data_IF_262177209860
#
_entry.id   IF_262177209860
#
_cell.length_a   1.000
_cell.length_b   1.000
_cell.length_c   1.000
_cell.angle_alpha   90.00
_cell.angle_beta   90.00
_cell.angle_gamma   90.00
#
_symmetry.space_group_name_H-M   'P 1'
#
loop_
_entity.id
_entity.type
_entity.pdbx_description
1 polymer ?
#
# COMPACT_ATOMS: atom_id res chain seq x y z
N UNK A 1 -0.32 -21.42 9.88
CA UNK A 1 -0.04 -20.19 9.41
C UNK A 1 -0.24 -19.42 10.15
N UNK A 2 0.42 -18.40 10.49
CA UNK A 2 -0.38 -17.00 11.23
C UNK A 2 -0.55 -15.88 9.90
N UNK A 3 -1.75 -15.53 10.54
CA UNK A 3 -2.43 -14.70 8.95
C UNK A 3 -1.50 -13.49 8.95
N UNK A 4 -0.90 -13.23 7.77
CA UNK A 4 -0.01 -11.86 7.45
C UNK A 4 -1.26 -10.69 7.60
N UNK A 5 -0.58 -9.86 8.38
CA UNK A 5 -1.23 -8.74 8.84
C UNK A 5 -1.67 -8.03 7.58
N UNK A 6 -2.45 -7.54 7.16
CA UNK A 6 -2.99 -6.23 6.06
C UNK A 6 -1.54 -5.26 6.38
N UNK A 7 -1.26 -4.66 4.87
CA UNK A 7 -0.67 -3.38 5.25
C UNK A 7 -1.72 -1.93 5.03
N UNK A 8 -1.44 -1.24 6.07
CA UNK A 8 -2.55 -0.17 5.58
C UNK A 8 -1.31 1.22 5.28
N UNK A 9 -1.45 2.08 4.40
CA UNK A 9 -0.71 3.05 4.63
C UNK A 9 -1.50 4.38 4.24
N UNK A 10 -1.54 5.64 4.82
CA UNK A 10 -2.15 6.70 4.50
C UNK A 10 -1.63 7.42 3.75
N UNK A 11 -2.85 7.96 2.74
CA UNK A 11 -2.74 9.20 1.32
C UNK A 11 -3.45 10.39 2.63
N UNK A 12 -1.67 10.82 2.75
CA UNK A 12 -1.99 12.75 3.53
C UNK A 12 -2.86 13.39 2.66
N UNK A 13 -3.49 14.14 2.83
CA UNK A 13 -5.11 15.24 2.58
C UNK A 13 -5.78 14.14 1.37
N UNK A 14 -5.38 12.81 1.41
CA UNK A 14 -6.07 12.02 0.25
C UNK A 14 -6.26 11.96 -1.05
N UNK A 15 -6.36 11.47 -1.48
CA UNK A 15 -5.86 10.79 -3.44
C UNK A 15 -6.68 11.87 -4.15
N UNK A 16 -5.65 12.52 -5.26
CA UNK A 16 -5.77 13.36 -5.83
C UNK A 16 -5.26 13.16 -7.31
N UNK A 17 -5.99 13.38 -8.52
CA UNK A 17 -5.65 13.83 -9.72
C UNK A 17 -4.22 13.85 -9.65
N UNK A 18 -3.52 13.41 -10.75
CA UNK A 18 -2.35 13.22 -11.33
C UNK A 18 -1.41 12.36 -10.24
N UNK A 19 -1.66 11.71 -9.14
CA UNK A 19 -0.78 10.98 -8.35
C UNK A 19 -0.37 9.19 -8.77
N UNK A 20 0.54 9.37 -8.32
CA UNK A 20 1.06 7.60 -8.63
C UNK A 20 1.02 6.82 -7.28
N UNK A 21 0.24 6.15 -7.02
CA UNK A 21 0.30 4.64 -5.92
C UNK A 21 1.53 3.66 -6.74
N UNK A 22 2.28 3.39 -6.48
CA UNK A 22 3.37 2.23 -6.57
C UNK A 22 3.65 0.96 -5.48
N UNK A 23 2.69 -0.53 -5.82
CA UNK A 23 3.12 -1.15 -5.05
C UNK A 23 4.13 -2.09 -5.71
N UNK A 24 4.84 -2.58 -5.08
CA UNK A 24 6.28 -3.54 -4.77
C UNK A 24 5.75 -4.90 -4.77
N UNK A 25 5.62 -5.67 -5.20
CA UNK A 25 5.13 -6.92 -3.90
C UNK A 25 5.30 -8.41 -4.84
N UNK A 26 5.68 -9.15 -3.88
CA UNK A 26 6.21 -10.71 -4.56
C UNK A 26 5.30 -11.73 -3.86
N UNK A 27 4.52 -12.27 -5.18
CA UNK A 27 3.21 -12.94 -4.68
C UNK A 27 3.70 -14.15 -3.89
N UNK A 28 2.68 -14.57 -3.04
CA UNK A 28 3.23 -16.22 -2.15
C UNK A 28 3.41 -17.34 -3.54
N UNK A 29 4.37 -18.45 -2.49
CA UNK A 29 4.54 -19.88 -3.79
C UNK A 29 3.43 -20.04 -3.56
N UNK A 30 1.85 -20.32 -2.98
CA UNK A 30 1.14 -20.92 -2.85
C UNK A 30 -0.74 -20.02 -2.78
N UNK A 31 -0.82 -18.87 -3.52
CA UNK A 31 -1.20 -17.91 -3.36
C UNK A 31 -2.66 -18.42 -3.66
N UNK A 32 -3.95 -18.02 -2.58
CA UNK A 32 -5.34 -17.59 -3.04
C UNK A 32 -5.79 -16.63 -3.82
N UNK A 33 -5.59 -15.89 -2.99
CA UNK A 33 -6.14 -14.60 -3.18
C UNK A 33 -5.39 -13.26 -2.39
N UNK A 34 -4.73 -12.23 -3.19
CA UNK A 34 -4.91 -11.06 -2.70
C UNK A 34 -5.70 -9.98 -2.99
N UNK A 35 -5.56 -8.38 -2.13
CA UNK A 35 -6.61 -7.53 -2.64
C UNK A 35 -5.66 -6.20 -2.43
N UNK A 36 -6.00 -5.26 -3.38
CA UNK A 36 -5.34 -3.95 -3.31
C UNK A 36 -6.68 -3.06 -2.91
N UNK A 37 -6.52 -1.98 -1.80
CA UNK A 37 -8.18 -1.24 -1.68
C UNK A 37 -8.06 0.35 -1.45
N UNK A 38 -8.26 0.93 -2.02
CA UNK A 38 -8.10 2.66 -2.00
C UNK A 38 -9.68 2.83 -0.57
N UNK A 39 -8.92 2.60 1.01
CA UNK A 39 -10.34 2.98 1.93
C UNK A 39 -10.40 4.75 1.80
N UNK A 40 -11.79 4.63 2.24
CA UNK A 40 -11.76 6.60 2.97
C UNK A 40 -11.37 6.62 4.59
N UNK A 41 -11.52 5.27 5.41
CA UNK A 41 -10.93 5.31 6.15
C UNK A 41 -9.79 4.52 6.69
N UNK A 42 -8.31 4.63 7.02
CA UNK A 42 -8.12 3.65 7.00
C UNK A 42 -7.84 2.68 8.43
N UNK A 43 -8.83 3.29 9.52
CA UNK A 43 -9.24 2.11 10.30
C UNK A 43 -10.12 1.25 10.25
N UNK A 44 -11.47 2.16 9.80
CA UNK A 44 -12.99 1.31 10.02
C UNK A 44 -12.95 0.93 8.10
N UNK A 45 -12.80 -0.15 8.11
CA UNK A 45 -13.32 -1.03 6.67
C UNK A 45 -14.73 -1.36 6.20
N UNK A 46 -15.68 -0.51 6.88
CA UNK A 46 -16.95 -0.58 6.81
C UNK A 46 -17.28 0.55 6.39
N UNK A 47 -16.19 1.89 5.96
CA UNK A 47 -16.31 2.90 5.38
C UNK A 47 -16.72 2.55 3.58
N UNK A 48 -16.80 4.02 2.95
CA UNK A 48 -16.66 3.66 1.58
C UNK A 48 -15.23 3.28 0.97
N UNK A 49 -15.17 2.68 -0.09
CA UNK A 49 -13.98 2.17 -0.78
C UNK A 49 -14.15 2.91 -2.24
N UNK A 50 -13.13 3.56 -2.55
CA UNK A 50 -13.30 4.19 -3.69
C UNK A 50 -12.75 3.45 -4.78
N UNK A 51 -11.70 1.93 -4.60
CA UNK A 51 -11.27 0.95 -5.59
C UNK A 51 -11.15 -0.30 -4.52
N UNK A 52 -11.60 -1.19 -4.66
CA UNK A 52 -11.19 -2.82 -3.78
C UNK A 52 -10.96 -3.50 -5.19
N UNK A 53 -9.28 -3.49 -5.32
CA UNK A 53 -9.26 -4.82 -6.83
C UNK A 53 -8.62 -5.83 -6.05
N UNK A 54 -9.45 -7.15 -6.45
CA UNK A 54 -9.40 -8.35 -5.96
C UNK A 54 -8.55 -9.13 -7.04
N UNK A 55 -7.36 -10.23 -6.49
CA UNK A 55 -6.82 -11.48 -7.52
C UNK A 55 -7.39 -12.42 -6.96
N UNK A 56 -7.99 -13.43 -7.85
CA UNK A 56 -8.19 -14.83 -7.09
C UNK A 56 -7.21 -15.89 -8.42
N UNK A 57 -6.68 -16.12 -7.76
CA UNK A 57 -5.80 -17.26 -8.42
C UNK A 57 -5.78 -18.32 -9.25
N UNK A 58 -6.82 -18.76 -8.27
CA UNK A 58 -7.94 -20.12 -8.58
C UNK A 58 -8.19 -19.97 -10.12
N UNK A 59 -9.36 -18.85 -10.04
CA UNK A 59 -10.48 -18.66 -11.16
C UNK A 59 -9.19 -17.68 -12.53
N UNK A 60 -8.18 -17.44 -11.79
CA UNK A 60 -7.43 -16.56 -12.50
C UNK A 60 -8.00 -15.36 -12.78
N UNK A 61 -8.70 -14.74 -12.15
CA UNK A 61 -9.67 -13.43 -12.21
C UNK A 61 -8.88 -12.46 -11.56
N UNK A 62 -9.73 -11.22 -11.83
CA UNK A 62 -8.94 -10.07 -11.40
C UNK A 62 -10.65 -8.96 -11.41
N UNK A 63 -11.39 -8.56 -10.17
CA UNK A 63 -12.27 -7.84 -9.82
C UNK A 63 -12.22 -6.65 -9.55
N UNK A 64 -12.23 -5.45 -9.91
CA UNK A 64 -12.79 -3.90 -9.47
C UNK A 64 -14.19 -3.47 -9.26
N UNK A 65 -14.21 -3.17 -8.10
CA UNK A 65 -15.75 -2.59 -7.26
C UNK A 65 -15.44 -1.52 -6.72
N UNK A 66 -15.96 -0.97 -6.50
CA UNK A 66 -16.14 0.10 -5.33
C UNK A 66 -17.67 0.05 -4.44
N UNK A 67 -17.45 0.43 -3.25
CA UNK A 67 -18.95 0.40 -2.18
C UNK A 67 -18.99 2.05 -1.90
N UNK A 68 -20.13 2.60 -2.10
CA UNK A 68 -20.99 3.85 -1.76
C UNK A 68 -21.94 3.48 -0.86
N UNK A 69 -22.39 4.82 0.27
CA UNK A 69 -23.27 4.72 1.21
C UNK A 69 -23.52 3.05 1.42
N UNK A 70 -21.85 2.31 1.94
CA UNK A 70 -22.18 0.73 2.45
C UNK A 70 -23.06 -0.06 1.07
N UNK A 71 -22.75 0.53 0.00
CA UNK A 71 -23.62 -0.92 -0.92
C UNK A 71 -22.32 -1.07 -2.22
N UNK A 72 -22.21 -1.77 -2.25
CA UNK A 72 -21.40 -2.48 -3.57
C UNK A 72 -21.77 -2.28 -5.21
N UNK A 73 -21.33 -1.41 -6.35
CA UNK A 73 -21.74 -1.48 -7.17
C UNK A 73 -21.31 -3.06 -8.53
N UNK A 74 -21.33 -2.09 -9.37
CA UNK A 74 -21.10 -3.81 -10.46
C UNK A 74 -19.72 -3.97 -10.49
N UNK A 75 -19.12 -5.03 -10.27
CA UNK A 75 -18.13 -5.61 -10.76
C UNK A 75 -18.01 -5.23 -12.12
N UNK A 76 -16.61 -5.06 -12.44
CA UNK A 76 -15.51 -4.94 -13.40
C UNK A 76 -14.77 -6.10 -13.53
N UNK A 77 -14.73 -6.99 -14.32
CA UNK A 77 -13.95 -8.66 -14.53
C UNK A 77 -13.19 -8.34 -15.52
N UNK A 78 -13.39 -7.63 -16.72
CA UNK A 78 -12.63 -7.68 -18.39
C UNK A 78 -11.34 -7.36 -17.65
N UNK A 79 -10.26 -7.59 -18.39
CA UNK A 79 -8.90 -8.14 -18.33
C UNK A 79 -8.49 -8.72 -19.47
N UNK A 80 -7.50 -8.00 -20.18
CA UNK A 80 -6.71 -8.61 -21.41
C UNK A 80 -6.18 -9.94 -20.91
N UNK A 81 -5.36 -10.09 -20.08
CA UNK A 81 -4.75 -11.77 -19.64
C UNK A 81 -4.54 -11.10 -18.05
N UNK A 82 -4.47 -12.84 -17.39
CA UNK A 82 -4.07 -12.30 -16.06
C UNK A 82 -2.47 -12.49 -15.59
N UNK A 83 -2.16 -11.47 -15.17
CA UNK A 83 -0.46 -11.07 -15.25
C UNK A 83 0.27 -11.71 -13.89
N UNK A 84 -0.12 -12.32 -13.01
CA UNK A 84 0.13 -12.55 -11.85
C UNK A 84 1.00 -14.06 -12.12
N UNK A 85 2.18 -14.56 -11.43
CA UNK A 85 2.41 -15.46 -10.89
C UNK A 85 2.96 -16.23 -9.53
N UNK A 86 2.77 -17.59 -9.04
CA UNK A 86 3.16 -17.97 -8.27
C UNK A 86 4.41 -17.50 -7.89
N UNK A 87 5.19 -17.12 -6.67
CA UNK A 87 6.41 -16.84 -6.49
C UNK A 87 7.37 -15.26 -7.14
N UNK A 88 6.45 -15.39 -8.08
CA UNK A 88 6.94 -13.82 -8.87
C UNK A 88 6.76 -12.55 -8.15
N UNK A 89 7.64 -11.80 -8.43
CA UNK A 89 7.57 -10.35 -8.21
C UNK A 89 6.75 -9.56 -8.96
N UNK A 90 6.27 -8.14 -8.85
CA UNK A 90 5.71 -7.39 -9.33
C UNK A 90 5.74 -6.05 -9.32
N UNK A 91 5.48 -5.09 -9.65
CA UNK A 91 5.21 -3.57 -9.45
C UNK A 91 3.93 -3.34 -10.40
N UNK A 92 3.25 -3.29 -9.73
CA UNK A 92 1.70 -2.32 -9.17
C UNK A 92 1.97 -1.19 -9.52
N UNK A 93 1.60 -0.21 -10.62
CA UNK A 93 1.18 1.60 -10.76
C UNK A 93 -0.34 1.75 -10.60
N UNK A 94 -0.91 2.18 -9.92
CA UNK A 94 -2.09 2.97 -9.90
C UNK A 94 -2.20 4.56 -10.28
N UNK A 95 -2.56 4.82 -11.39
CA UNK A 95 -2.13 6.18 -11.93
C UNK A 95 -3.54 6.95 -12.15
N UNK A 96 -3.96 7.84 -10.46
CA UNK A 96 -5.03 8.74 -10.57
C UNK A 96 -5.28 9.69 -11.42
N UNK A 97 -5.87 9.17 -12.47
CA UNK A 97 -6.12 10.25 -13.57
C UNK A 97 -7.97 11.08 -13.02
N UNK A 98 -8.24 12.18 -13.85
CA UNK A 98 -9.27 12.99 -13.34
C UNK A 98 -10.46 12.14 -13.09
N UNK A 99 -10.70 11.00 -14.34
CA UNK A 99 -11.79 10.35 -14.24
C UNK A 99 -12.02 9.03 -13.88
N UNK A 100 -10.39 8.55 -13.80
CA UNK A 100 -10.61 7.10 -13.46
C UNK A 100 -9.10 7.02 -12.66
N UNK A 101 -9.08 5.75 -12.06
CA UNK A 101 -7.33 4.76 -11.79
C UNK A 101 -7.12 4.01 -12.83
N UNK A 102 -6.12 4.36 -13.50
CA UNK A 102 -5.44 3.53 -14.75
C UNK A 102 -4.49 2.23 -13.93
N UNK A 103 -4.47 1.16 -14.23
CA UNK A 103 -3.88 0.39 -13.23
C UNK A 103 -2.72 -0.60 -14.54
N UNK A 104 -1.48 -0.44 -13.88
CA UNK A 104 -0.23 -0.67 -14.70
C UNK A 104 0.54 -1.96 -14.16
N UNK A 105 0.99 -2.92 -14.39
CA UNK A 105 1.49 -4.21 -13.47
C UNK A 105 3.00 -3.66 -15.13
N UNK A 106 4.01 -3.58 -14.66
CA UNK A 106 5.18 -4.24 -14.99
C UNK A 106 5.34 -3.07 -16.01
N UNK A 107 4.84 -1.89 -16.05
CA UNK A 107 4.95 -0.60 -16.88
C UNK A 107 3.67 -1.05 -17.85
N UNK A 108 2.88 -1.99 -18.04
CA UNK A 108 1.74 -2.27 -19.34
C UNK A 108 0.52 -2.06 -18.34
N UNK A 109 -0.44 -1.39 -18.99
CA UNK A 109 -1.63 -0.89 -19.09
C UNK A 109 -2.06 -2.38 -18.49
N UNK A 110 -2.97 -2.19 -17.56
CA UNK A 110 -3.76 -4.16 -17.74
C UNK A 110 -5.40 -3.53 -17.39
N UNK A 111 -5.68 -2.55 -16.69
CA UNK A 111 -7.00 -2.48 -16.76
C UNK A 111 -6.86 -0.48 -16.65
N UNK A 112 -8.16 0.15 -16.52
CA UNK A 112 -9.24 1.26 -16.08
C UNK A 112 -10.25 0.57 -15.27
N UNK A 113 -10.07 1.58 -13.87
CA UNK A 113 -11.23 1.77 -13.71
C UNK A 113 -11.81 3.50 -13.33
N UNK A 114 -13.08 3.69 -14.02
CA UNK A 114 -13.68 4.71 -13.49
C UNK A 114 -13.88 4.93 -12.18
N UNK A 115 -13.86 6.38 -11.93
CA UNK A 115 -14.24 6.93 -9.84
C UNK A 115 -15.41 6.88 -10.42
N UNK A 116 -15.96 5.58 -9.22
CA UNK A 116 -17.44 5.80 -8.33
C UNK A 116 -17.81 6.58 -7.55
N UNK A 117 -16.69 7.17 -6.66
CA UNK A 117 -16.51 7.83 -5.53
C UNK A 117 -15.87 9.35 -5.77
N UNK A 118 -16.60 10.51 -5.39
CA UNK A 118 -16.04 11.79 -5.36
C UNK A 118 -16.67 12.57 -4.41
N UNK A 119 -16.02 13.53 -3.94
CA UNK A 119 -14.93 13.75 -4.32
C UNK A 119 -13.37 12.95 -4.21
N UNK A 120 -12.98 12.89 -4.79
CA UNK A 120 -11.57 11.55 -4.53
C UNK A 120 -11.00 12.12 -3.04
N UNK A 121 -10.52 13.38 -2.76
CA UNK A 121 -9.60 13.70 -1.40
C UNK A 121 -10.46 12.74 -0.40
N UNK A 122 -11.78 12.10 -0.31
CA UNK A 122 -12.24 11.20 -0.07
C UNK A 122 -11.67 10.18 0.68
N UNK A 123 -10.57 9.48 0.03
CA UNK A 123 -9.98 7.92 -0.15
C UNK A 123 -8.65 8.85 0.33
N UNK A 124 -8.31 8.13 1.67
CA UNK A 124 -7.54 8.94 2.99
C UNK A 124 -6.70 7.17 2.82
N UNK A 125 -6.42 5.81 2.35
CA UNK A 125 -5.46 5.55 2.48
C UNK A 125 -5.57 3.99 1.77
N UNK A 126 -4.39 3.50 1.44
CA UNK A 126 -3.93 1.98 0.33
C UNK A 126 -4.01 1.15 1.59
N UNK A 127 -4.54 -0.19 0.94
CA UNK A 127 -4.39 -1.68 2.20
C UNK A 127 -4.20 -2.46 1.23
N UNK A 128 -3.47 -3.42 1.76
CA UNK A 128 -2.61 -3.93 1.01
C UNK A 128 -3.11 -5.60 1.78
N UNK A 129 -3.89 -6.69 1.38
CA UNK A 129 -4.59 -7.99 1.87
C UNK A 129 -4.10 -9.15 1.32
N UNK A 130 -3.50 -10.40 2.14
CA UNK A 130 -3.86 -11.23 1.51
C UNK A 130 -2.36 -12.12 0.87
N UNK A 131 -2.24 -12.92 0.19
CA UNK A 131 -1.45 -13.99 -0.12
C UNK A 131 0.12 -13.07 -1.16
N UNK A 132 0.28 -11.97 -0.47
CA UNK A 132 1.59 -11.22 -1.19
C UNK A 132 2.12 -10.54 -0.13
N UNK A 133 3.62 -10.70 -0.89
CA UNK A 133 4.94 -9.97 0.28
C UNK A 133 5.16 -8.81 -0.24
N UNK A 134 5.16 -7.70 0.46
CA UNK A 134 6.02 -6.01 -0.06
C UNK A 134 7.51 -6.49 0.21
N UNK A 135 7.78 -6.07 -1.20
CA UNK A 135 9.67 -6.30 -1.67
C UNK A 135 9.98 -4.31 -1.17
N UNK A 136 10.53 -4.69 0.21
CA UNK A 136 11.66 -3.39 0.16
C UNK A 136 12.21 -3.18 -1.11
N UNK A 137 11.75 -2.16 -1.85
CA UNK A 137 12.87 -1.13 -2.43
C UNK A 137 13.71 -0.09 -1.51
N UNK A 138 14.41 -0.79 -1.10
CA UNK A 138 15.50 0.39 -0.44
C UNK A 138 16.79 0.15 -1.91
N UNK A 139 16.35 1.16 -2.79
CA UNK A 139 17.31 2.21 -3.04
C UNK A 139 17.36 3.38 -2.26
N UNK A 140 18.51 3.30 -1.50
CA UNK A 140 19.21 4.44 -0.51
C UNK A 140 19.10 4.79 -1.54
N UNK A 141 18.34 6.09 -2.34
CA UNK A 141 18.82 7.20 -2.66
C UNK A 141 19.73 7.88 -1.81
N UNK A 142 20.86 8.01 -1.62
CA UNK A 142 21.31 9.35 -1.24
C UNK A 142 20.44 10.56 -1.33
N UNK A 143 20.94 11.43 -0.45
CA UNK A 143 20.14 12.70 -0.56
C UNK A 143 21.08 13.50 -2.11
N UNK A 144 22.14 13.59 -2.40
CA UNK A 144 22.80 13.52 -3.79
C UNK A 144 22.13 12.68 -4.95
N UNK A 145 21.53 11.67 -4.94
CA UNK A 145 20.73 10.69 -5.59
C UNK A 145 19.18 11.47 -6.04
N UNK A 146 18.93 12.01 -4.83
CA UNK A 146 17.51 12.68 -5.14
C UNK A 146 17.74 14.00 -5.46
N UNK A 147 18.81 14.68 -5.63
CA UNK A 147 18.88 15.70 -6.49
C UNK A 147 19.32 15.44 -7.75
N UNK A 148 19.83 14.89 -8.24
CA UNK A 148 20.00 14.17 -9.44
C UNK A 148 19.00 13.65 -10.24
N UNK A 149 18.30 12.84 -9.54
CA UNK A 149 16.77 12.70 -10.30
C UNK A 149 15.90 14.06 -10.24
N UNK A 150 15.54 14.43 -9.34
CA UNK A 150 15.12 15.95 -9.38
C UNK A 150 15.32 17.06 -10.13
N UNK A 151 16.63 16.73 -10.43
CA UNK A 151 17.32 17.66 -11.76
C UNK A 151 17.27 17.36 -13.16
N UNK A 152 16.63 16.49 -13.15
CA UNK A 152 16.48 15.35 -14.35
C UNK A 152 14.62 15.63 -14.73
N UNK A 153 14.22 15.53 -13.79
CA UNK A 153 12.77 15.51 -14.11
C UNK A 153 12.18 17.40 -14.03
N UNK A 154 13.01 18.14 -13.89
CA UNK A 154 12.69 19.41 -14.28
C UNK A 154 11.70 19.60 -15.54
N UNK A 155 10.21 19.87 -15.13
CA UNK A 155 9.89 20.44 -16.34
C UNK A 155 9.74 22.16 -16.14
N UNK A 156 9.72 22.95 -17.89
CA UNK A 156 9.52 24.43 -17.73
C UNK A 156 9.09 25.57 -16.73
N UNK A 157 8.02 24.43 -15.85
CA UNK A 157 7.31 25.07 -15.13
C UNK A 157 7.54 24.61 -13.16
N UNK A 158 8.66 24.51 -13.44
CA UNK A 158 8.97 24.67 -11.99
C UNK A 158 9.24 22.44 -10.91
N UNK A 159 9.61 22.66 -9.98
CA UNK A 159 10.33 21.59 -9.05
C UNK A 159 9.21 20.40 -9.23
N UNK A 160 9.86 19.45 -9.48
CA UNK A 160 8.71 18.03 -8.71
C UNK A 160 9.13 17.74 -7.38
N UNK A 161 7.90 17.89 -6.52
CA UNK A 161 8.00 17.38 -4.99
C UNK A 161 7.95 15.98 -5.00
N UNK A 162 8.99 15.09 -4.14
CA UNK A 162 9.08 13.73 -4.13
C UNK A 162 8.71 14.10 -2.75
N UNK A 163 7.28 13.54 -2.25
CA UNK A 163 7.11 12.93 -0.69
C UNK A 163 7.45 11.20 -0.40
N UNK A 164 8.76 10.94 -0.20
CA UNK A 164 8.77 9.75 0.04
C UNK A 164 8.02 9.58 1.72
N UNK A 165 6.89 8.79 1.11
CA UNK A 165 6.50 8.31 2.65
C UNK A 165 6.78 7.28 3.33
N UNK A 166 7.63 6.93 4.57
CA UNK A 166 8.28 5.80 4.69
C UNK A 166 7.24 5.94 5.78
N UNK A 167 6.43 4.63 5.97
CA UNK A 167 5.49 4.45 6.84
C UNK A 167 6.53 3.25 7.84
N UNK A 168 5.92 4.21 8.95
CA UNK A 168 6.27 3.25 10.47
C UNK A 168 4.73 2.29 10.83
N UNK A 169 4.87 1.28 9.50
CA UNK A 169 3.73 0.70 10.80
C UNK A 169 3.87 0.05 12.19
N UNK A 170 3.15 1.13 13.34
CA UNK A 170 3.18 0.58 15.00
C UNK A 170 2.22 -0.54 14.81
N UNK A 171 2.65 -1.84 15.70
CA UNK A 171 1.91 -3.23 15.90
C UNK A 171 1.23 -2.48 17.60
N UNK A 172 0.15 -2.21 17.06
CA UNK A 172 -0.39 -2.11 18.36
C UNK A 172 -1.51 -3.44 19.02
N UNK A 173 -0.30 -3.99 20.00
CA UNK A 173 -0.96 -5.33 20.60
C UNK A 173 -1.97 -4.59 21.48
N UNK A 174 -3.06 -5.59 20.96
CA UNK A 174 -4.07 -5.20 21.83
C UNK A 174 -4.24 -5.97 23.24
N UNK A 175 -5.01 -5.79 24.18
CA UNK A 175 -5.06 -5.71 25.32
C UNK A 175 -4.61 -6.16 26.79
N UNK A 176 -4.38 -5.04 27.88
CA UNK A 176 -4.10 -5.96 29.46
C UNK A 176 -3.03 -5.85 29.81
N UNK A 177 -3.05 -4.96 30.75
CA UNK A 177 -2.14 -5.48 32.09
C UNK A 177 -0.56 -4.58 31.67
N UNK A 178 -0.18 -3.35 31.48
CA UNK A 178 1.29 -2.73 31.39
C UNK A 178 0.87 -1.11 31.37
N UNK A 179 0.23 -0.44 32.34
CA UNK A 179 0.06 0.64 32.78
C UNK A 179 0.95 0.79 33.98
N UNK A 180 2.11 -0.14 34.15
CA UNK A 180 2.72 0.01 35.61
C UNK A 180 4.05 -0.34 35.67
N UNK A 181 4.68 -0.28 34.19
CA UNK A 181 6.27 -0.11 34.12
C UNK A 181 6.90 0.90 33.56
N UNK A 182 6.28 2.38 34.23
CA UNK A 182 7.24 3.22 33.55
C UNK A 182 7.53 4.48 35.09
N UNK A 183 7.65 3.82 36.07
CA UNK A 183 7.88 4.01 37.24
C UNK A 183 8.69 2.84 38.31
N UNK A 184 10.06 2.53 37.63
CA UNK A 184 10.71 1.87 38.96
C UNK A 184 12.42 1.58 38.10
N UNK A 185 13.16 1.78 38.88
CA UNK A 185 14.39 1.60 38.79
C UNK A 185 15.43 2.20 37.92
N UNK A 186 16.19 3.65 38.41
CA UNK A 186 17.42 4.01 38.34
C UNK A 186 17.82 2.68 39.58
N UNK A 187 18.80 1.48 39.09
CA UNK A 187 19.60 1.26 39.53
C UNK A 187 20.08 -0.27 38.98
N UNK A 188 21.47 -0.59 38.83
CA UNK A 188 22.29 -1.02 38.43
C UNK A 188 22.16 -2.58 39.21
N UNK A 189 21.96 -3.79 37.94
CA UNK A 189 22.80 -5.34 38.17
C UNK A 189 22.47 -6.21 36.81
N UNK A 190 23.48 -7.16 36.76
CA UNK A 190 23.41 -7.70 35.60
C UNK A 190 22.78 -8.98 35.36
N UNK A 191 22.50 -9.78 34.21
CA UNK A 191 22.03 -10.91 33.84
C UNK A 191 20.75 -11.52 34.60
N UNK A 192 20.21 -12.61 33.40
CA UNK A 192 20.46 -13.34 32.82
C UNK A 192 20.05 -13.40 31.04
N UNK A 193 20.40 -14.32 30.26
CA UNK A 193 20.31 -14.68 28.90
C UNK A 193 18.73 -15.62 29.12
N UNK A 194 17.86 -14.58 28.11
CA UNK A 194 16.40 -14.96 27.71
C UNK A 194 15.85 -14.65 26.72
N UNK A 195 15.71 -15.60 25.47
CA UNK A 195 14.92 -15.41 24.40
C UNK A 195 14.74 -13.73 23.68
N UNK A 196 16.25 -14.13 22.22
CA UNK A 196 16.08 -12.83 21.25
C UNK A 196 14.80 -12.59 21.09
N UNK A 197 14.00 -11.61 21.31
CA UNK A 197 13.08 -11.32 20.74
C UNK A 197 13.18 -11.19 19.04
N UNK A 198 12.49 -11.59 18.15
CA UNK A 198 13.03 -11.78 16.74
C UNK A 198 12.71 -10.34 16.43
N UNK A 199 13.85 -9.33 15.78
CA UNK A 199 13.37 -8.39 15.29
C UNK A 199 12.49 -8.27 13.96
N UNK A 200 11.39 -8.70 13.77
CA UNK A 200 10.01 -8.98 12.80
C UNK A 200 11.06 -7.35 11.79
N UNK A 201 11.32 -7.38 11.17
CA UNK A 201 11.52 -6.36 9.83
C UNK A 201 10.75 -5.42 9.49
N UNK A 202 11.05 -3.92 9.77
CA UNK A 202 9.62 -3.23 9.51
C UNK A 202 9.49 -3.15 8.26
N UNK A 203 8.62 -3.04 8.29
CA UNK A 203 8.18 -2.90 6.31
C UNK A 203 7.53 -1.69 5.87
N UNK A 204 8.72 -1.05 5.34
CA UNK A 204 8.64 0.56 4.84
C UNK A 204 7.77 0.58 3.19
N UNK A 205 6.62 0.72 3.04
CA UNK A 205 6.35 0.83 1.23
C UNK A 205 6.32 2.40 0.97
N UNK A 206 7.09 2.35 0.17
CA UNK A 206 7.54 3.69 -0.60
C UNK A 206 6.04 4.06 -1.41
N UNK A 207 5.33 5.09 -0.62
CA UNK A 207 4.09 5.41 -1.84
C UNK A 207 5.04 6.49 -2.21
N UNK A 208 5.48 6.94 -3.64
CA UNK A 208 5.88 8.09 -4.23
C UNK A 208 4.65 9.30 -4.75
N UNK A 209 4.48 10.03 -4.30
CA UNK A 209 2.94 10.51 -4.75
C UNK A 209 4.01 11.91 -5.70
N UNK A 210 3.51 11.70 -6.62
CA UNK A 210 3.50 12.91 -8.06
C UNK A 210 2.82 13.68 -8.28
N UNK A 211 2.69 14.80 -8.23
CA UNK A 211 1.73 16.06 -8.65
C UNK A 211 2.81 16.33 -9.99
N UNK A 212 1.73 16.38 -11.11
CA UNK A 212 2.33 16.99 -12.50
C UNK A 212 1.64 18.36 -12.51
#
# INVERSE_FOLDING_TARGET
MGAVEPYVGEIKGGLRPTMKLTIIGMVHSKPKSFSVTLLCDPVDVNKDIGLLFTVNFSEKSITRNARIAGKWGREEKTIPYFPFTAGDTFKMELLCEHQQIRVLLDGRQLCDFTHRLQPLNLVKALRISGDIKLTKSSRNFSEGSLERVASVLRTPTGLMKFSSISMDARVTASNRDTAKLLEMSQSTRAEPAGRKAALIPRQTILIIETEY
#
